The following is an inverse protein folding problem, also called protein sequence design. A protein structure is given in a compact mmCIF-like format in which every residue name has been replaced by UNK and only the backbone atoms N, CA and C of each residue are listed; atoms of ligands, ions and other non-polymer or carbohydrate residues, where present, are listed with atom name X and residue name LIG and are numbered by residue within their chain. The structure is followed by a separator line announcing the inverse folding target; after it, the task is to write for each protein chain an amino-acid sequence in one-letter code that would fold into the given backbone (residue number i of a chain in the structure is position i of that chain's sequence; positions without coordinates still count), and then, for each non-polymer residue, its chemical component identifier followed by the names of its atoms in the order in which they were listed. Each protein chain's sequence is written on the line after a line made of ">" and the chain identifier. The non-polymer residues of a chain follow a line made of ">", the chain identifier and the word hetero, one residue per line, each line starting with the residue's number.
data_IF_456341325675
#
_entry.id   IF_456341325675
#
_cell.length_a   1.000
_cell.length_b   1.000
_cell.length_c   1.000
_cell.angle_alpha   90.00
_cell.angle_beta   90.00
_cell.angle_gamma   90.00
#
_symmetry.space_group_name_H-M   'P 1'
#
loop_
_entity.id
_entity.type
_entity.pdbx_description
1 polymer ?
#
# COMPACT_ATOMS: atom_id res chain seq x y z
N UNK A 1 12.85 -37.37 -6.79
CA UNK A 1 12.44 -36.16 -6.12
C UNK A 1 11.34 -37.13 -5.45
N UNK A 2 11.27 -37.26 -4.00
CA UNK A 2 9.86 -37.44 -3.78
C UNK A 2 8.63 -36.54 -3.83
N UNK A 3 7.24 -37.43 -3.88
CA UNK A 3 6.77 -36.90 -4.21
C UNK A 3 6.46 -35.71 -2.64
N UNK A 4 6.75 -35.72 -1.60
CA UNK A 4 6.64 -35.10 -0.62
C UNK A 4 7.49 -33.31 -0.92
N UNK A 5 8.72 -33.91 -1.35
CA UNK A 5 9.36 -32.73 -1.52
C UNK A 5 8.97 -31.58 -2.77
N UNK A 6 8.36 -32.48 -3.59
CA UNK A 6 7.60 -31.53 -4.73
C UNK A 6 6.39 -30.84 -4.31
N UNK A 7 5.84 -31.75 -3.20
CA UNK A 7 4.54 -30.72 -2.69
C UNK A 7 4.72 -29.61 -1.86
N UNK A 8 5.86 -29.78 -1.00
CA UNK A 8 6.30 -28.33 -0.04
C UNK A 8 7.17 -27.57 -1.23
N UNK A 9 7.70 -27.58 -2.17
CA UNK A 9 7.94 -26.69 -3.30
C UNK A 9 6.95 -25.84 -3.79
N UNK A 10 5.85 -26.71 -4.37
CA UNK A 10 4.85 -26.33 -4.78
C UNK A 10 3.82 -25.48 -3.70
N UNK A 11 4.11 -25.62 -2.44
CA UNK A 11 3.40 -25.05 -1.16
C UNK A 11 4.29 -23.51 -1.67
N UNK A 12 5.53 -23.54 -1.20
CA UNK A 12 6.81 -22.41 -1.26
C UNK A 12 6.50 -21.79 -2.11
N UNK A 13 6.31 -21.77 -3.73
CA UNK A 13 6.13 -21.15 -4.98
C UNK A 13 4.24 -20.42 -4.44
N UNK A 14 3.28 -20.73 -3.99
CA UNK A 14 2.24 -20.78 -3.93
C UNK A 14 2.30 -19.19 -2.82
N UNK A 15 3.09 -19.64 -1.43
CA UNK A 15 2.82 -18.32 -0.49
C UNK A 15 4.19 -17.16 -1.09
N UNK A 16 5.18 -17.79 -1.72
CA UNK A 16 6.15 -16.49 -2.67
C UNK A 16 4.78 -15.78 -3.38
N UNK A 17 3.83 -16.41 -4.57
CA UNK A 17 3.51 -15.49 -5.13
C UNK A 17 2.50 -14.87 -4.60
N UNK A 18 1.47 -15.37 -3.61
CA UNK A 18 0.50 -14.71 -2.96
C UNK A 18 0.73 -13.48 -2.12
N UNK A 19 2.31 -13.25 -1.93
CA UNK A 19 2.56 -13.08 -0.92
C UNK A 19 3.22 -11.41 -1.56
N UNK A 20 3.93 -11.66 -3.16
CA UNK A 20 4.00 -10.94 -4.47
C UNK A 20 2.74 -9.88 -4.58
N UNK A 21 1.85 -10.88 -4.74
CA UNK A 21 0.33 -10.50 -5.37
C UNK A 21 -0.35 -9.20 -4.23
N UNK A 22 0.09 -9.36 -2.83
CA UNK A 22 -0.17 -8.50 -1.61
C UNK A 22 0.52 -7.54 -1.85
N UNK A 23 1.72 -7.13 -1.97
CA UNK A 23 2.45 -6.36 -2.18
C UNK A 23 2.34 -5.51 -3.40
N UNK A 24 1.94 -6.34 -4.52
CA UNK A 24 2.10 -5.29 -5.39
C UNK A 24 0.42 -5.08 -4.90
N UNK A 25 -0.65 -5.16 -4.61
CA UNK A 25 -1.84 -4.86 -4.48
C UNK A 25 -1.59 -3.30 -3.90
N UNK A 26 -1.02 -3.43 -2.34
CA UNK A 26 -0.73 -2.10 -1.62
C UNK A 26 -0.25 -1.32 -2.08
N UNK A 27 1.19 -1.76 -3.38
CA UNK A 27 1.95 -0.72 -4.26
C UNK A 27 1.05 0.49 -5.01
N UNK A 28 -0.21 -0.62 -5.77
CA UNK A 28 -1.31 -0.14 -6.43
C UNK A 28 -2.12 0.78 -5.91
N UNK A 29 -2.38 0.30 -4.63
CA UNK A 29 -3.19 1.40 -3.71
C UNK A 29 -2.89 2.39 -3.33
N UNK A 30 -1.06 2.53 -2.63
CA UNK A 30 -0.54 3.75 -2.61
C UNK A 30 -0.73 4.87 -3.65
N UNK A 31 -0.16 4.07 -5.13
CA UNK A 31 -0.27 4.95 -6.06
C UNK A 31 -1.70 5.88 -6.23
N UNK A 32 -2.19 4.94 -6.19
CA UNK A 32 -3.95 5.26 -6.61
C UNK A 32 -4.15 7.06 -5.17
N UNK A 33 -4.18 6.11 -4.22
CA UNK A 33 -3.99 7.15 -2.92
C UNK A 33 -3.00 8.44 -3.17
N UNK A 34 -1.86 8.50 -3.80
CA UNK A 34 -1.33 9.61 -3.89
C UNK A 34 -1.86 10.51 -5.16
N UNK A 35 -2.04 9.90 -6.33
CA UNK A 35 -2.77 10.33 -7.51
C UNK A 35 -4.09 11.26 -7.04
N UNK A 36 -4.98 10.93 -6.00
CA UNK A 36 -6.09 11.48 -5.43
C UNK A 36 -5.90 12.26 -4.58
N UNK A 37 -5.18 12.19 -3.52
CA UNK A 37 -4.94 13.34 -1.79
C UNK A 37 -3.59 14.43 -3.31
N UNK A 38 -3.14 14.50 -3.93
CA UNK A 38 -2.35 15.53 -5.14
C UNK A 38 -3.27 16.14 -5.11
N UNK A 39 -4.45 15.17 -6.30
CA UNK A 39 -5.61 16.37 -6.93
C UNK A 39 -6.72 16.98 -5.83
N UNK A 40 -6.60 16.39 -4.75
CA UNK A 40 -7.52 17.17 -3.63
C UNK A 40 -6.93 18.17 -3.44
N UNK A 41 -5.82 18.38 -3.19
CA UNK A 41 -5.16 19.38 -2.47
C UNK A 41 -4.64 20.74 -3.48
N UNK A 42 -4.69 19.91 -4.81
CA UNK A 42 -4.49 20.90 -6.00
C UNK A 42 -5.74 21.84 -6.01
N UNK A 43 -7.23 20.90 -6.00
CA UNK A 43 -8.52 21.90 -6.04
C UNK A 43 -8.71 22.39 -4.78
N UNK A 44 -8.41 22.22 -3.65
CA UNK A 44 -8.19 22.91 -2.18
C UNK A 44 -8.16 24.11 -2.29
N UNK A 45 -6.13 23.87 -3.16
CA UNK A 45 -5.54 25.03 -2.70
C UNK A 45 -6.27 26.27 -3.68
N UNK A 46 -6.39 25.66 -4.94
CA UNK A 46 -6.96 26.69 -5.87
C UNK A 46 -8.20 27.36 -5.05
N UNK A 47 -8.90 26.86 -4.42
CA UNK A 47 -10.00 26.98 -3.69
C UNK A 47 -9.86 28.09 -2.23
N UNK A 48 -8.97 27.64 -1.60
CA UNK A 48 -8.33 28.76 -0.65
C UNK A 48 -7.78 30.01 -1.19
N UNK A 49 -7.25 29.96 -2.07
CA UNK A 49 -6.17 31.37 -3.26
C UNK A 49 -7.49 32.18 -3.79
N UNK A 50 -8.71 32.01 -3.79
CA UNK A 50 -9.55 32.37 -4.61
C UNK A 50 -10.69 32.94 -3.56
N UNK A 51 -11.40 31.82 -2.47
CA UNK A 51 -12.16 32.42 -1.65
C UNK A 51 -11.42 32.99 -0.05
N UNK A 52 -9.86 32.39 0.13
CA UNK A 52 -10.03 33.07 1.59
C UNK A 52 -10.79 32.00 2.61
N UNK A 53 -11.23 31.12 2.17
CA UNK A 53 -12.06 30.12 3.24
C UNK A 53 -10.93 28.88 3.94
N UNK A 54 -11.03 29.01 5.17
CA UNK A 54 -10.01 28.16 6.01
C UNK A 54 -10.32 26.97 6.27
N UNK A 55 -11.44 26.88 5.60
CA UNK A 55 -12.23 24.90 5.44
C UNK A 55 -11.42 24.37 4.39
N UNK A 56 -10.56 24.95 3.50
CA UNK A 56 -9.84 24.17 2.47
C UNK A 56 -8.64 23.79 2.85
N UNK A 57 -8.42 24.65 3.85
CA UNK A 57 -6.98 23.84 4.68
C UNK A 57 -6.92 22.37 5.57
N UNK A 58 -8.35 22.66 5.89
CA UNK A 58 -8.15 21.21 6.55
C UNK A 58 -8.85 19.98 5.36
N UNK A 59 -9.67 19.95 4.73
CA UNK A 59 -9.11 19.62 3.19
C UNK A 59 -7.96 19.33 2.75
N UNK A 60 -6.99 19.82 2.25
CA UNK A 60 -5.32 19.67 2.55
C UNK A 60 -4.88 18.90 3.12
N UNK A 61 -5.14 18.99 3.84
CA UNK A 61 -4.23 18.13 5.50
C UNK A 61 -4.90 16.78 5.70
N UNK A 62 -6.25 16.65 5.34
CA UNK A 62 -6.99 15.18 5.52
C UNK A 62 -6.16 14.73 4.00
N UNK A 63 -5.96 15.17 2.88
CA UNK A 63 -5.81 14.55 1.71
C UNK A 63 -4.05 14.26 1.92
N UNK A 64 -3.36 15.02 2.85
CA UNK A 64 -1.88 14.79 3.20
C UNK A 64 -2.10 13.49 4.03
N UNK A 65 -3.10 13.22 4.97
CA UNK A 65 -2.87 12.22 5.58
C UNK A 65 -3.40 10.84 5.23
N UNK A 66 -4.28 11.16 4.24
CA UNK A 66 -4.62 10.02 2.83
C UNK A 66 -3.19 9.24 2.57
N UNK A 67 -2.62 10.49 2.06
CA UNK A 67 -1.21 10.26 1.56
C UNK A 67 -0.46 9.37 2.58
N UNK A 68 -0.11 9.59 3.92
CA UNK A 68 0.49 9.14 4.52
C UNK A 68 0.08 7.98 5.25
N UNK A 69 -1.20 7.65 5.41
CA UNK A 69 -2.13 6.48 5.66
C UNK A 69 -1.75 5.01 4.97
N UNK A 70 -1.65 5.55 3.39
CA UNK A 70 -1.22 4.96 2.34
C UNK A 70 0.12 3.78 1.95
N UNK A 71 0.75 5.21 2.89
CA UNK A 71 2.46 4.93 2.40
C UNK A 71 2.61 4.04 3.87
N UNK A 72 2.02 3.95 5.12
CA UNK A 72 2.20 3.26 6.05
C UNK A 72 1.68 1.72 6.32
N UNK A 73 0.38 1.32 5.33
CA UNK A 73 -0.23 0.44 4.53
C UNK A 73 0.87 0.03 3.93
N UNK A 74 1.45 -0.02 2.99
CA UNK A 74 1.96 -0.57 1.90
C UNK A 74 3.38 -0.92 2.61
N UNK A 75 4.05 -0.15 3.85
CA UNK A 75 4.88 -0.55 4.27
C UNK A 75 4.51 -1.44 5.61
N UNK A 76 3.92 -1.56 5.99
CA UNK A 76 2.82 -2.83 6.99
C UNK A 76 3.01 -3.98 6.49
N UNK A 77 1.99 -4.19 4.60
CA UNK A 77 1.79 -5.36 4.19
C UNK A 77 3.08 -6.00 3.41
N UNK A 78 4.37 -5.03 3.09
CA UNK A 78 5.42 -5.17 3.07
C UNK A 78 6.33 -6.40 4.37
N UNK A 79 6.17 -5.37 5.33
CA UNK A 79 6.85 -6.33 6.14
C UNK A 79 6.08 -7.67 6.50
N UNK A 80 5.15 -7.36 6.61
CA UNK A 80 4.15 -8.52 6.75
C UNK A 80 4.38 -9.92 6.06
N UNK A 81 4.16 -9.61 4.53
CA UNK A 81 4.84 -10.25 3.44
C UNK A 81 6.45 -11.14 3.76
N UNK A 82 7.01 -10.08 4.09
CA UNK A 82 8.94 -10.64 4.46
C UNK A 82 8.51 -11.16 5.50
N UNK A 83 8.01 -11.44 6.68
CA UNK A 83 7.98 -12.31 7.23
C UNK A 83 6.95 -13.31 7.32
N UNK A 84 6.25 -13.89 6.33
CA UNK A 84 5.68 -14.54 5.96
C UNK A 84 6.63 -15.51 4.79
N UNK A 85 7.26 -14.83 4.17
CA UNK A 85 8.28 -15.68 3.33
C UNK A 85 9.58 -16.06 4.07
N UNK A 86 9.92 -15.61 5.20
CA UNK A 86 10.49 -16.14 6.03
C UNK A 86 10.32 -16.94 6.78
N UNK A 87 9.04 -16.99 7.33
CA UNK A 87 8.37 -18.36 8.14
C UNK A 87 8.34 -19.54 7.52
N UNK A 88 7.91 -18.90 5.91
CA UNK A 88 7.43 -20.34 5.69
C UNK A 88 8.65 -20.76 4.70
N UNK A 89 9.67 -20.42 4.49
CA UNK A 89 11.07 -21.10 3.81
C UNK A 89 12.01 -21.83 5.26
N UNK A 90 11.22 -21.49 6.41
CA UNK A 90 11.99 -22.44 6.97
C UNK A 90 11.28 -23.45 7.60
N UNK A 91 10.04 -23.74 7.21
CA UNK A 91 9.11 -24.96 6.78
C UNK A 91 9.28 -25.90 5.92
#
# INVERSE_FOLDING_TARGET
>A
MSADKTAQQNAQKAVAQSTAIAVQDAADNLRNLNTLSTTTIGVALAKFLETKDPTYVEVIKAAESVAKNGAEHFSDVGTKAAKILKDFSSF
#
